data_IF_050654623937
#
_entry.id   IF_050654623937
#
_cell.length_a   1.000
_cell.length_b   1.000
_cell.length_c   1.000
_cell.angle_alpha   90.00
_cell.angle_beta   90.00
_cell.angle_gamma   90.00
#
_symmetry.space_group_name_H-M   'P 1'
#
loop_
_entity.id
_entity.type
_entity.pdbx_description
1 polymer ?
#
# COMPACT_ATOMS: atom_id res chain seq x y z
N UNK A 1 -15.48 -0.38 11.77
CA UNK A 1 -14.16 0.52 11.96
C UNK A 1 -13.36 -0.21 11.25
N UNK A 2 -13.21 -1.47 11.25
CA UNK A 2 -12.27 -2.25 10.38
C UNK A 2 -12.04 -1.92 9.05
N UNK A 3 -12.54 -1.92 8.31
CA UNK A 3 -13.90 -1.72 7.19
C UNK A 3 -12.96 -0.06 6.89
N UNK A 4 -12.90 1.08 7.64
CA UNK A 4 -12.71 2.36 7.33
C UNK A 4 -11.30 1.94 7.40
N UNK A 5 -10.36 1.58 8.62
CA UNK A 5 -9.35 1.46 8.38
C UNK A 5 -7.92 0.42 7.48
N UNK A 6 -8.96 -0.74 7.11
CA UNK A 6 -8.68 -0.81 5.63
C UNK A 6 -8.48 -0.38 4.47
N UNK A 7 -9.67 0.29 4.09
CA UNK A 7 -9.45 1.17 2.62
C UNK A 7 -8.94 2.04 3.38
N UNK A 8 -8.57 3.38 4.38
CA UNK A 8 -7.72 4.49 4.45
C UNK A 8 -6.15 3.74 4.41
N UNK A 9 -6.02 2.16 4.80
CA UNK A 9 -4.43 2.07 4.60
C UNK A 9 -4.43 1.60 3.01
N UNK A 10 -5.23 1.45 2.08
CA UNK A 10 -5.36 0.88 0.90
C UNK A 10 -4.87 2.07 0.03
N UNK A 11 -5.70 3.32 0.46
CA UNK A 11 -5.08 4.81 0.18
C UNK A 11 -4.14 5.54 -0.17
N UNK A 12 -3.48 5.07 1.46
CA UNK A 12 -2.46 5.89 2.14
C UNK A 12 -0.92 4.67 1.29
N UNK A 13 -1.19 3.52 1.22
CA UNK A 13 -0.99 2.70 -0.03
C UNK A 13 -0.22 2.82 -1.24
N UNK A 14 -1.41 3.32 -1.98
CA UNK A 14 -1.74 3.45 -3.16
C UNK A 14 -0.32 5.08 -3.42
N UNK A 15 -1.16 6.03 -2.99
CA UNK A 15 -0.38 7.52 -2.64
C UNK A 15 1.16 7.17 -2.63
N UNK A 16 1.59 6.53 -1.52
CA UNK A 16 2.89 6.32 -1.38
C UNK A 16 3.89 5.59 -2.28
N UNK A 17 3.30 4.65 -2.51
CA UNK A 17 3.53 3.95 -4.10
C UNK A 17 3.68 4.69 -5.37
N UNK A 18 2.93 5.76 -6.21
CA UNK A 18 2.86 6.69 -6.79
C UNK A 18 3.55 8.12 -6.97
N UNK A 19 3.68 8.77 -5.21
CA UNK A 19 4.11 9.83 -5.27
C UNK A 19 6.22 10.22 -5.41
N UNK A 20 6.63 9.10 -5.64
CA UNK A 20 8.21 9.40 -6.32
C UNK A 20 8.02 9.15 -7.49
N UNK A 21 7.38 8.63 -7.88
CA UNK A 21 7.27 8.56 -9.26
C UNK A 21 6.26 9.41 -10.33
N UNK A 22 5.91 10.11 -9.73
CA UNK A 22 4.77 11.07 -9.97
C UNK A 22 5.69 12.62 -9.93
N UNK A 23 6.64 12.34 -8.73
CA UNK A 23 7.52 14.32 -8.71
C UNK A 23 9.04 13.53 -9.02
N UNK A 24 9.71 12.60 -8.72
CA UNK A 24 11.24 12.50 -8.84
C UNK A 24 11.46 12.48 -10.82
N UNK A 25 10.63 11.87 -11.35
CA UNK A 25 10.26 11.51 -12.65
C UNK A 25 10.36 12.96 -13.33
N UNK A 26 9.22 13.62 -13.27
CA UNK A 26 9.11 15.15 -13.73
C UNK A 26 10.68 16.41 -13.61
N UNK A 27 10.85 16.05 -12.47
CA UNK A 27 12.25 16.57 -11.89
C UNK A 27 13.60 16.18 -13.48
N UNK A 28 13.59 14.82 -13.08
CA UNK A 28 14.71 13.98 -14.01
C UNK A 28 14.45 14.76 -15.40
N UNK A 29 13.18 14.35 -15.96
CA UNK A 29 12.91 14.97 -17.50
C UNK A 29 13.22 16.44 -17.87
N UNK A 30 13.04 17.76 -16.58
CA UNK A 30 13.29 18.49 -16.65
C UNK A 30 14.84 18.87 -17.06
N UNK A 31 15.55 18.15 -16.01
CA UNK A 31 16.95 17.98 -15.75
C UNK A 31 17.89 17.60 -17.88
N UNK A 32 17.15 16.64 -17.86
CA UNK A 32 17.47 15.84 -19.30
C UNK A 32 17.39 16.52 -20.89
N UNK A 33 15.92 16.92 -20.36
CA UNK A 33 15.37 18.40 -21.60
C UNK A 33 16.19 19.62 -21.95
N UNK A 34 16.88 19.71 -20.57
CA UNK A 34 18.35 21.05 -20.72
C UNK A 34 19.74 20.50 -21.92
N UNK A 35 19.71 19.25 -22.14
CA UNK A 35 20.48 18.37 -23.05
C UNK A 35 19.90 18.24 -24.63
N UNK A 36 20.59 19.32 -24.99
CA UNK A 36 19.91 19.31 -26.72
C UNK A 36 19.82 18.34 -27.32
N UNK A 37 20.54 17.27 -27.04
CA UNK A 37 20.22 15.76 -27.97
C UNK A 37 18.94 15.35 -27.54
N UNK A 38 18.37 15.12 -26.07
CA UNK A 38 17.30 14.72 -25.54
C UNK A 38 16.29 15.30 -26.29
N UNK A 39 16.46 16.60 -26.22
CA UNK A 39 15.10 17.37 -26.57
C UNK A 39 14.77 16.82 -27.98
N UNK A 40 16.09 16.81 -28.79
CA UNK A 40 15.97 16.56 -30.53
C UNK A 40 15.48 15.42 -30.70
N UNK A 41 15.73 13.78 -29.76
CA UNK A 41 15.06 13.29 -30.22
C UNK A 41 13.83 12.92 -28.98
N UNK A 42 12.79 13.44 -29.32
CA UNK A 42 11.30 13.11 -28.85
C UNK A 42 10.89 11.87 -28.96
N UNK A 43 11.28 10.79 -29.47
CA UNK A 43 10.95 9.48 -29.41
C UNK A 43 11.50 8.81 -28.23
N UNK A 44 12.10 8.96 -27.62
CA UNK A 44 12.69 8.66 -26.67
C UNK A 44 12.26 8.92 -25.21
N UNK A 45 10.89 10.29 -24.90
CA UNK A 45 10.77 10.58 -24.41
C UNK A 45 9.86 9.67 -23.48
N UNK A 46 8.63 8.79 -24.64
CA UNK A 46 7.84 7.83 -24.16
C UNK A 46 8.54 6.41 -22.99
N UNK A 47 9.56 6.12 -24.15
CA UNK A 47 10.17 4.25 -23.32
C UNK A 47 11.05 5.33 -22.43
N UNK A 48 11.44 6.27 -21.77
CA UNK A 48 12.51 6.91 -21.08
C UNK A 48 11.41 6.81 -19.98
N UNK A 49 10.07 7.54 -19.51
CA UNK A 49 9.41 8.02 -18.76
C UNK A 49 8.64 6.40 -18.46
N UNK A 50 8.43 5.48 -19.12
CA UNK A 50 7.58 4.28 -18.77
C UNK A 50 8.80 3.71 -18.37
N UNK A 51 10.21 3.30 -18.52
CA UNK A 51 11.06 2.71 -18.34
C UNK A 51 11.26 3.09 -16.33
N UNK A 52 11.52 4.30 -16.73
CA UNK A 52 11.83 5.08 -15.33
C UNK A 52 10.28 4.48 -14.31
N UNK A 53 9.37 5.02 -14.58
CA UNK A 53 7.86 4.42 -13.56
C UNK A 53 8.09 2.83 -13.04
N UNK A 54 8.67 2.33 -14.51
CA UNK A 54 8.39 0.78 -14.29
C UNK A 54 9.69 0.71 -12.99
N UNK A 55 10.72 1.22 -13.33
CA UNK A 55 11.92 0.86 -12.27
C UNK A 55 11.20 1.61 -10.53
N UNK A 56 10.82 2.53 -10.70
CA UNK A 56 10.04 3.19 -9.18
C UNK A 56 9.26 2.03 -8.69
N UNK A 57 8.31 1.72 -9.84
CA UNK A 57 7.18 0.64 -9.03
C UNK A 57 7.64 -0.48 -8.71
N UNK A 58 9.06 -1.14 -9.07
CA UNK A 58 9.75 -2.94 -8.94
C UNK A 58 10.13 -2.55 -7.74
N UNK A 59 11.05 -1.23 -7.18
CA UNK A 59 11.40 -1.16 -5.35
C UNK A 59 10.25 -0.79 -4.87
N UNK A 60 9.13 0.02 -5.73
CA UNK A 60 7.77 0.66 -4.24
C UNK A 60 6.79 -0.53 -3.83
N UNK A 61 6.84 -1.54 -5.20
CA UNK A 61 5.94 -2.63 -4.59
C UNK A 61 6.12 -3.12 -3.54
N UNK A 62 7.36 -3.72 -3.31
CA UNK A 62 8.08 -4.34 -2.12
C UNK A 62 7.82 -3.61 -1.19
N UNK A 63 8.40 -2.35 -0.87
CA UNK A 63 8.26 -1.72 0.09
C UNK A 63 6.56 -1.25 0.56
N UNK A 64 5.69 -1.02 -0.37
CA UNK A 64 4.77 -1.42 0.02
C UNK A 64 3.92 -2.60 0.40
N UNK A 65 4.09 -3.77 0.53
CA UNK A 65 4.00 -4.80 1.02
C UNK A 65 4.42 -4.80 2.34
N UNK A 66 5.92 -4.20 2.41
CA UNK A 66 6.30 -4.57 3.83
C UNK A 66 5.73 -3.19 4.31
N UNK A 67 5.58 -2.17 4.34
CA UNK A 67 4.62 -1.24 5.59
C UNK A 67 3.05 -1.54 5.49
N UNK A 68 2.63 -2.43 4.83
CA UNK A 68 1.44 -2.91 4.90
C UNK A 68 1.20 -4.57 4.34
N UNK A 69 1.87 -4.77 5.77
CA UNK A 69 1.24 -6.61 5.73
C UNK A 69 -0.04 -7.04 5.55
N UNK A 70 -0.52 -8.33 5.09
CA UNK A 70 -1.69 -8.54 4.76
C UNK A 70 -2.29 -9.44 5.59
N UNK A 71 -1.34 -9.94 6.60
CA UNK A 71 -1.72 -10.91 7.76
C UNK A 71 -1.37 -9.43 9.28
N UNK A 72 -2.67 -9.10 9.70
CA UNK A 72 -2.75 -8.49 10.69
C UNK A 72 -3.02 -9.44 12.22
N UNK A 73 -2.26 -8.99 13.23
CA UNK A 73 -3.21 -9.65 14.45
C UNK A 73 -3.94 -8.15 15.26
N UNK A 74 -5.30 -8.73 15.41
CA UNK A 74 -5.89 -8.28 16.28
C UNK A 74 -5.96 -8.65 17.84
N UNK A 75 -5.65 -7.91 18.77
CA UNK A 75 -6.29 -8.67 20.26
C UNK A 75 -7.54 -8.38 20.12
N UNK A 76 -7.97 -9.22 20.91
CA UNK A 76 -10.02 -9.87 21.37
C UNK A 76 -10.17 -8.72 22.24
N UNK A 77 -9.44 -8.37 23.10
CA UNK A 77 -10.10 -7.35 23.66
C UNK A 77 -10.57 -5.94 23.30
N UNK A 78 -9.27 -5.27 22.26
CA UNK A 78 -10.12 -4.85 21.24
C UNK A 78 -10.93 -5.18 20.76
N UNK A 79 -11.17 -5.90 19.91
CA UNK A 79 -12.50 -6.75 18.87
C UNK A 79 -13.39 -6.61 19.86
N UNK A 80 -13.31 -6.99 21.13
CA UNK A 80 -14.40 -6.83 22.16
C UNK A 80 -15.11 -5.74 22.05
N UNK A 81 -14.55 -4.52 22.27
CA UNK A 81 -14.73 -2.97 22.21
C UNK A 81 -15.12 -2.42 21.06
N UNK A 82 -14.55 -3.11 19.80
CA UNK A 82 -14.85 -2.52 18.31
C UNK A 82 -15.98 -3.47 18.07
N UNK A 83 -16.13 -4.43 17.91
CA UNK A 83 -16.82 -5.36 16.78
C UNK A 83 -17.41 -6.55 18.52
N UNK A 84 -18.43 -5.36 19.53
CA UNK A 84 -18.70 -6.70 20.10
C UNK A 84 -19.77 -7.48 19.62
N UNK A 85 -20.29 -7.69 18.72
CA UNK A 85 -21.04 -8.40 17.70
C UNK A 85 -20.27 -9.86 17.47
N UNK A 86 -19.22 -9.15 16.76
CA UNK A 86 -18.47 -10.61 16.04
C UNK A 86 -17.67 -11.18 17.51
N UNK A 87 -17.38 -10.93 18.35
CA UNK A 87 -16.76 -11.59 19.50
C UNK A 87 -18.14 -12.09 20.48
N UNK A 88 -19.00 -12.09 20.42
CA UNK A 88 -20.14 -12.59 20.94
C UNK A 88 -20.36 -13.71 20.05
N UNK A 89 -20.18 -13.84 18.16
CA UNK A 89 -20.46 -15.33 17.62
C UNK A 89 -19.41 -15.79 18.12
N UNK A 90 -18.06 -15.38 18.07
CA UNK A 90 -16.49 -16.24 18.40
C UNK A 90 -16.56 -16.55 19.55
N UNK A 91 -17.32 -15.80 20.66
CA UNK A 91 -17.18 -16.49 21.95
C UNK A 91 -18.60 -17.57 22.00
N UNK A 92 -19.62 -17.95 21.38
CA UNK A 92 -20.87 -19.09 21.19
C UNK A 92 -19.94 -20.07 20.43
N UNK A 93 -19.26 -19.82 19.39
CA UNK A 93 -18.48 -20.80 18.50
C UNK A 93 -17.60 -21.68 19.50
N UNK A 94 -16.62 -21.29 20.35
CA UNK A 94 -15.14 -20.81 20.53
C UNK A 94 -15.20 -21.74 22.42
N UNK A 95 -16.33 -21.30 22.80
CA UNK A 95 -16.87 -21.30 24.45
C UNK A 95 -15.74 -19.92 25.53
N UNK A 96 -15.17 -20.77 26.35
CA UNK A 96 -14.60 -19.96 27.02
C UNK A 96 -12.99 -19.79 26.69
N UNK A 97 -12.26 -20.94 25.25
CA UNK A 97 -11.31 -20.88 24.55
C UNK A 97 -11.09 -19.73 23.58
N UNK A 98 -11.57 -18.62 24.10
CA UNK A 98 -10.95 -17.66 22.82
C UNK A 98 -9.69 -17.11 22.82
N UNK A 99 -8.92 -17.36 22.04
CA UNK A 99 -7.34 -16.52 22.01
C UNK A 99 -7.23 -15.50 22.17
N UNK A 100 -6.05 -15.07 22.51
CA UNK A 100 -5.60 -13.45 23.01
C UNK A 100 -5.82 -12.45 21.97
N UNK A 101 -5.10 -13.32 21.15
CA UNK A 101 -4.95 -13.12 20.08
C UNK A 101 -5.26 -13.46 18.46
N UNK A 102 -6.01 -12.58 17.27
CA UNK A 102 -6.70 -13.55 16.16
C UNK A 102 -5.95 -12.33 14.62
N UNK A 103 -5.40 -13.27 14.32
CA UNK A 103 -4.94 -12.90 13.00
C UNK A 103 -6.21 -13.02 11.75
N UNK A 104 -5.81 -12.01 10.61
CA UNK A 104 -6.44 -11.80 9.49
C UNK A 104 -6.40 -11.13 8.59
N UNK A 105 -6.53 -11.89 7.43
CA UNK A 105 -6.16 -11.00 5.88
C UNK A 105 -6.60 -10.03 5.85
N UNK A 106 -6.06 -9.06 6.05
CA UNK A 106 -6.48 -7.42 5.28
C UNK A 106 -6.75 -8.09 3.77
N UNK A 107 -8.07 -8.50 3.46
CA UNK A 107 -8.42 -8.66 1.81
C UNK A 107 -8.08 -7.30 1.44
N UNK A 108 -7.17 -7.27 0.05
CA UNK A 108 -6.60 -6.35 -0.92
C UNK A 108 -7.69 -6.43 -2.02
#
# INVERSE_FOLDING_TARGET
VAAMKGITQVIISRIVMCAPGMTILPLIMERLECNCWFRTNQWFHAPFQTAMCGGFLLFMVPAACALFPQRCSLKTSTMRTLEGGKYCELSQRLGHKVPERVYFNKGL
#
